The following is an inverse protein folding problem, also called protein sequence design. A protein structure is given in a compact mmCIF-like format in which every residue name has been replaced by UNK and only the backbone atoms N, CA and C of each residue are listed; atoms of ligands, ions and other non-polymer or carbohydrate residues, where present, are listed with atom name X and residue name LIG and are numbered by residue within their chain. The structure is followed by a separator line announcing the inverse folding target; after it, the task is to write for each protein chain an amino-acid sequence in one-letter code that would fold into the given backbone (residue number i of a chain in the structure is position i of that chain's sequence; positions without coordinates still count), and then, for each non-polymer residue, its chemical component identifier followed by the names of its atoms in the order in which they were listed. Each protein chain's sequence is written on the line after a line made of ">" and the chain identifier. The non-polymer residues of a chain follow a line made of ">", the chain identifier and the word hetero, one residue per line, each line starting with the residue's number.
data_IF_911279013237
#
_entry.id   IF_911279013237
#
_cell.length_a   1.000
_cell.length_b   1.000
_cell.length_c   1.000
_cell.angle_alpha   90.00
_cell.angle_beta   90.00
_cell.angle_gamma   90.00
#
_symmetry.space_group_name_H-M   'P 1'
#
loop_
_entity.id
_entity.type
_entity.pdbx_description
1 polymer ?
#
# COMPACT_ATOMS: atom_id res chain seq x y z
N UNK A 1 -6.76 6.91 28.88
CA UNK A 1 -5.62 7.56 28.59
C UNK A 1 -6.55 7.29 26.75
N UNK A 2 -6.96 8.22 26.19
CA UNK A 2 -7.19 8.52 24.95
C UNK A 2 -6.33 8.86 24.05
N UNK A 3 -5.14 7.84 23.47
CA UNK A 3 -4.32 8.23 22.30
C UNK A 3 -4.96 8.97 21.55
N UNK A 4 -4.19 10.39 21.65
CA UNK A 4 -4.26 10.98 20.39
C UNK A 4 -3.89 11.16 19.24
N UNK A 5 -4.19 9.99 18.47
CA UNK A 5 -3.80 9.63 17.08
C UNK A 5 -3.69 10.42 15.67
N UNK A 6 -3.15 10.90 15.34
CA UNK A 6 -3.21 11.71 14.79
C UNK A 6 -3.80 11.16 13.38
N UNK A 7 -5.15 11.14 13.17
CA UNK A 7 -5.51 10.70 11.99
C UNK A 7 -5.16 10.94 10.83
N UNK A 8 -4.73 9.72 9.88
CA UNK A 8 -3.91 9.89 9.10
C UNK A 8 -4.64 11.25 7.82
N UNK A 9 -3.89 12.03 7.11
CA UNK A 9 -4.56 12.63 6.41
C UNK A 9 -4.82 12.93 4.97
N UNK A 10 -4.38 11.42 4.48
CA UNK A 10 -4.86 11.02 3.28
C UNK A 10 -6.43 10.73 3.17
N UNK A 11 -6.86 11.00 2.50
CA UNK A 11 -8.24 11.09 2.48
C UNK A 11 -8.89 9.34 2.23
N UNK A 12 -10.14 9.08 2.44
CA UNK A 12 -10.64 7.89 2.55
C UNK A 12 -11.66 7.14 1.49
N UNK A 13 -10.35 7.87 0.38
CA UNK A 13 -10.81 8.14 -1.23
C UNK A 13 -9.91 7.18 -2.16
N UNK A 14 -9.57 5.92 -1.20
CA UNK A 14 -8.52 5.41 -2.16
C UNK A 14 -9.10 3.77 -1.82
N UNK A 15 -9.43 2.69 -2.45
CA UNK A 15 -10.13 1.47 -1.79
C UNK A 15 -8.81 0.25 -1.81
N UNK A 16 -9.05 -0.19 -1.02
CA UNK A 16 -8.32 -1.72 -1.12
C UNK A 16 -8.86 -3.05 -1.13
N UNK A 17 -10.24 -2.64 -1.34
CA UNK A 17 -11.57 -3.96 -2.22
C UNK A 17 -12.52 -3.69 -2.46
N UNK A 18 -13.02 -3.83 -2.93
CA UNK A 18 -14.44 -3.82 -4.14
C UNK A 18 -15.47 -4.64 -4.33
N UNK A 19 -16.75 -4.81 -4.42
CA UNK A 19 -17.39 -5.74 -4.70
C UNK A 19 -18.84 -5.63 -5.40
N UNK A 20 -19.18 -5.97 -5.56
CA UNK A 20 -20.63 -6.02 -6.08
C UNK A 20 -21.82 -6.89 -6.28
N UNK A 21 -21.36 -7.59 -4.53
CA UNK A 21 -22.63 -9.58 -4.17
C UNK A 21 -23.74 -8.22 -4.15
N UNK A 22 -24.69 -9.05 -4.54
CA UNK A 22 -25.78 -9.20 -4.11
C UNK A 22 -26.46 -8.14 -5.07
N UNK A 23 -26.13 -7.21 -5.91
CA UNK A 23 -26.17 -6.20 -6.74
C UNK A 23 -25.92 -4.49 -5.61
N UNK A 24 -25.28 -5.06 -4.56
CA UNK A 24 -24.90 -3.68 -3.68
C UNK A 24 -23.23 -3.48 -3.83
N UNK A 25 -23.21 -2.15 -3.90
CA UNK A 25 -21.87 -1.76 -3.94
C UNK A 25 -21.68 -1.70 -2.89
N UNK A 26 -19.84 -2.32 -2.87
CA UNK A 26 -19.45 -2.45 -1.38
C UNK A 26 -17.78 -1.66 -1.97
N UNK A 27 -17.38 -1.30 -0.76
CA UNK A 27 -15.90 -1.08 -0.87
C UNK A 27 -15.18 -0.84 0.51
N UNK A 28 -13.60 -1.27 0.48
CA UNK A 28 -12.96 -0.89 1.70
C UNK A 28 -11.84 -0.24 1.50
N UNK A 29 -12.33 0.97 2.19
CA UNK A 29 -11.08 1.93 2.14
C UNK A 29 -9.85 1.28 2.51
N UNK A 30 -8.74 1.63 1.57
CA UNK A 30 -7.59 1.57 2.01
C UNK A 30 -6.82 1.81 3.21
N UNK A 31 -7.21 2.81 3.53
CA UNK A 31 -6.74 3.22 5.30
C UNK A 31 -7.19 2.33 6.41
N UNK A 32 -8.59 1.70 6.02
CA UNK A 32 -9.50 1.46 7.11
C UNK A 32 -8.67 -0.11 6.80
N UNK A 33 -8.63 -0.79 5.85
CA UNK A 33 -7.64 -1.79 5.45
C UNK A 33 -6.45 -2.18 6.40
N UNK A 34 -5.32 -1.45 6.09
CA UNK A 34 -4.37 -0.81 6.66
C UNK A 34 -3.93 -0.90 8.10
N UNK A 35 -5.38 -0.23 8.51
CA UNK A 35 -5.66 0.04 10.19
C UNK A 35 -5.82 -1.29 10.73
N UNK A 36 -7.13 -2.17 9.71
CA UNK A 36 -7.51 -3.27 10.96
C UNK A 36 -6.24 -4.05 11.00
N UNK A 37 -5.49 -4.10 9.59
CA UNK A 37 -4.01 -5.43 9.16
C UNK A 37 -3.21 -5.28 10.71
N UNK A 38 -2.93 -3.80 10.86
CA UNK A 38 -1.82 -3.30 11.99
C UNK A 38 -2.60 -3.31 13.06
N UNK A 39 -3.59 -3.20 13.57
CA UNK A 39 -4.27 -3.37 15.07
C UNK A 39 -4.38 -5.09 14.93
N UNK A 40 -4.94 -5.64 14.27
CA UNK A 40 -4.90 -7.10 14.14
C UNK A 40 -3.09 -7.97 14.48
N UNK A 41 -2.41 -7.34 13.70
CA UNK A 41 -1.03 -8.09 13.79
C UNK A 41 -0.28 -7.79 15.42
N UNK A 42 -0.77 -6.66 15.78
CA UNK A 42 -0.17 -6.40 17.58
C UNK A 42 -1.34 -7.40 18.48
N UNK A 43 -2.43 -7.44 18.14
CA UNK A 43 -2.75 -8.82 18.96
C UNK A 43 -2.44 -9.70 18.77
N UNK A 44 -2.27 -10.59 17.82
CA UNK A 44 -1.46 -11.44 16.97
C UNK A 44 -0.18 -11.87 18.15
N UNK A 45 0.73 -10.90 17.72
CA UNK A 45 1.91 -10.57 18.52
C UNK A 45 2.13 -10.92 20.32
N UNK A 46 0.89 -9.85 20.79
CA UNK A 46 0.61 -10.26 22.15
C UNK A 46 0.02 -11.50 22.55
N UNK A 47 -0.87 -11.65 21.82
CA UNK A 47 -1.76 -12.76 22.56
C UNK A 47 -2.06 -14.38 21.51
N UNK A 48 -1.07 -14.22 20.44
CA UNK A 48 -0.82 -15.55 20.03
C UNK A 48 0.04 -16.21 19.84
N UNK A 49 1.07 -15.34 19.44
CA UNK A 49 2.55 -15.69 19.21
C UNK A 49 3.07 -16.39 20.50
N UNK A 50 3.20 -17.99 20.47
CA UNK A 50 4.10 -18.27 21.60
C UNK A 50 5.18 -17.53 21.80
N UNK A 51 5.81 -17.84 23.34
CA UNK A 51 7.14 -17.17 23.67
C UNK A 51 8.44 -17.41 23.23
N UNK A 52 8.60 -19.19 22.43
CA UNK A 52 9.55 -19.38 21.69
C UNK A 52 9.56 -18.87 20.33
N UNK A 53 8.46 -18.53 19.93
CA UNK A 53 8.22 -17.71 18.35
C UNK A 53 8.59 -16.20 18.22
N UNK A 54 8.12 -15.96 19.56
CA UNK A 54 8.48 -14.45 19.48
C UNK A 54 9.87 -13.87 19.71
N UNK A 55 10.79 -14.71 20.93
CA UNK A 55 12.32 -14.96 21.04
C UNK A 55 13.15 -15.34 19.88
N UNK A 56 12.78 -16.27 18.75
CA UNK A 56 13.41 -16.58 17.09
C UNK A 56 13.11 -15.04 16.93
N UNK A 57 12.13 -14.23 16.78
CA UNK A 57 12.15 -13.15 16.05
C UNK A 57 13.06 -11.87 16.24
N UNK A 58 13.09 -11.64 17.79
CA UNK A 58 13.31 -11.13 18.83
C UNK A 58 14.89 -11.23 18.64
N UNK A 59 15.51 -12.78 18.41
CA UNK A 59 16.61 -12.84 18.45
C UNK A 59 17.61 -12.30 17.28
N UNK A 60 16.51 -12.25 16.37
CA UNK A 60 16.78 -12.20 14.20
C UNK A 60 17.38 -10.85 14.39
N UNK A 61 16.98 -9.99 15.38
CA UNK A 61 17.36 -8.26 14.78
C UNK A 61 18.22 -7.96 15.50
N UNK A 62 18.97 -7.25 14.67
CA UNK A 62 20.30 -6.39 15.19
C UNK A 62 20.39 -5.70 16.83
N UNK A 63 19.47 -5.31 16.90
CA UNK A 63 19.23 -4.99 18.36
C UNK A 63 17.56 -5.34 18.42
N UNK A 64 17.69 -6.61 19.64
CA UNK A 64 17.01 -7.21 20.07
C UNK A 64 16.11 -6.88 21.49
N UNK A 65 14.48 -6.74 21.12
CA UNK A 65 13.81 -5.81 22.06
C UNK A 65 12.35 -6.16 21.18
N UNK A 66 11.59 -6.71 22.58
CA UNK A 66 9.81 -6.91 22.14
C UNK A 66 9.34 -5.71 21.94
N UNK A 67 9.54 -4.68 22.17
CA UNK A 67 9.06 -3.20 21.58
C UNK A 67 9.53 -3.53 20.10
N UNK A 68 11.02 -3.05 19.73
CA UNK A 68 11.47 -3.22 18.40
C UNK A 68 11.17 -4.59 17.64
N UNK A 69 10.67 -5.14 17.79
CA UNK A 69 10.02 -6.98 17.16
C UNK A 69 8.72 -6.13 16.68
N UNK A 70 8.32 -5.85 18.05
CA UNK A 70 6.53 -5.68 17.62
C UNK A 70 6.22 -4.20 16.64
N UNK A 71 7.07 -3.30 17.14
CA UNK A 71 7.07 -2.28 15.99
C UNK A 71 7.34 -2.78 14.48
N UNK A 72 8.30 -3.51 14.37
CA UNK A 72 8.42 -3.85 12.81
C UNK A 72 7.60 -4.31 12.46
N UNK A 73 6.88 -5.33 13.03
CA UNK A 73 5.45 -6.50 12.87
C UNK A 73 4.96 -5.45 12.13
N UNK A 74 4.30 -4.46 13.23
CA UNK A 74 3.68 -3.76 13.61
C UNK A 74 3.36 -2.77 12.05
N UNK A 75 4.55 -2.02 11.46
CA UNK A 75 5.38 -1.36 10.37
C UNK A 75 5.29 -2.19 8.74
N UNK A 76 6.02 -3.50 8.82
CA UNK A 76 5.20 -4.39 7.70
C UNK A 76 3.53 -4.68 7.76
N UNK A 77 3.06 -4.91 8.75
CA UNK A 77 1.27 -4.75 8.35
C UNK A 77 0.89 -3.35 8.43
N UNK A 78 0.93 -2.55 8.52
CA UNK A 78 0.87 -1.04 7.89
C UNK A 78 0.70 -1.03 6.94
N UNK A 79 1.95 -1.29 6.06
CA UNK A 79 2.42 -1.14 5.05
C UNK A 79 2.33 -2.19 4.14
N UNK A 80 1.98 -3.48 4.20
CA UNK A 80 1.75 -4.76 3.17
C UNK A 80 1.32 -4.47 1.71
N UNK A 81 0.43 -3.52 2.06
CA UNK A 81 -0.93 -2.76 1.14
C UNK A 81 -0.30 -1.99 0.79
N UNK A 82 0.48 -0.83 0.82
CA UNK A 82 0.95 0.51 0.39
C UNK A 82 1.30 0.83 -1.13
N UNK A 83 1.14 -0.36 -1.60
CA UNK A 83 1.19 -0.87 -3.56
C UNK A 83 -0.06 -0.17 -4.10
N UNK A 84 -0.98 -0.49 -3.27
CA UNK A 84 -2.70 -0.14 -3.42
C UNK A 84 -2.77 1.49 -3.87
N UNK A 85 -1.94 1.92 -2.83
CA UNK A 85 -1.54 3.98 -3.22
C UNK A 85 -0.82 4.22 -4.21
N UNK A 86 -1.16 3.19 -5.58
CA UNK A 86 -0.92 3.52 -7.17
C UNK A 86 -2.03 4.05 -8.54
N UNK A 87 -2.02 4.89 -9.09
CA UNK A 87 -3.03 4.70 -9.96
C UNK A 87 -3.39 3.93 -10.82
N UNK A 88 -2.15 2.73 -11.11
CA UNK A 88 -2.35 1.64 -11.36
C UNK A 88 -3.49 0.42 -10.90
N UNK A 89 -3.17 0.68 -9.64
CA UNK A 89 -4.17 -0.28 -8.85
C UNK A 89 -5.26 0.30 -8.65
N UNK A 90 -5.75 1.85 -8.21
CA UNK A 90 -6.91 2.55 -7.88
C UNK A 90 -8.07 2.40 -8.98
N UNK A 91 -6.91 2.32 -10.54
CA UNK A 91 -7.90 2.77 -11.68
C UNK A 91 -8.33 1.04 -12.12
N UNK A 92 -7.77 -0.03 -11.72
CA UNK A 92 -7.96 -1.33 -12.43
C UNK A 92 -9.31 -1.76 -12.05
N UNK A 93 -10.01 -1.85 -13.52
CA UNK A 93 -11.41 -2.60 -13.66
C UNK A 93 -11.36 -3.78 -12.64
N UNK A 94 -12.86 -4.02 -12.01
CA UNK A 94 -13.29 -5.24 -11.38
C UNK A 94 -13.36 -6.51 -12.14
N UNK A 95 -12.86 -7.51 -11.68
CA UNK A 95 -12.88 -8.70 -12.05
C UNK A 95 -14.20 -9.27 -12.61
N UNK A 96 -15.34 -8.84 -12.07
CA UNK A 96 -16.69 -9.27 -11.96
C UNK A 96 -17.32 -7.98 -12.93
N UNK A 97 -16.25 -7.43 -13.54
CA UNK A 97 -17.53 -6.58 -14.33
C UNK A 97 -18.29 -5.67 -13.57
N UNK A 98 -17.84 -4.65 -13.31
CA UNK A 98 -18.74 -3.63 -12.05
C UNK A 98 -18.46 -2.48 -12.26
N UNK A 99 -18.93 -1.99 -13.95
CA UNK A 99 -18.35 -0.87 -14.44
C UNK A 99 -18.98 0.78 -13.07
N UNK A 100 -20.17 0.19 -13.36
CA UNK A 100 -20.80 1.13 -11.95
C UNK A 100 -20.26 1.54 -10.98
N UNK A 101 -19.51 0.57 -10.46
CA UNK A 101 -18.55 0.91 -9.12
C UNK A 101 -17.54 1.64 -9.23
N UNK A 102 -16.59 0.74 -10.33
CA UNK A 102 -15.88 1.21 -10.75
C UNK A 102 -15.43 2.79 -11.37
N UNK A 103 -17.04 3.01 -12.10
CA UNK A 103 -16.77 4.87 -12.28
C UNK A 103 -16.89 5.51 -10.98
N UNK A 104 -18.27 5.13 -10.47
CA UNK A 104 -18.16 5.42 -8.77
C UNK A 104 -17.32 5.91 -8.15
N UNK A 105 -16.56 4.96 -7.61
CA UNK A 105 -14.51 5.01 -7.47
C UNK A 105 -14.08 5.89 -8.01
N UNK A 106 -13.60 5.86 -9.30
CA UNK A 106 -12.84 6.97 -10.06
C UNK A 106 -13.01 8.04 -10.12
N UNK A 107 -14.61 8.71 -9.77
CA UNK A 107 -15.25 9.78 -10.28
C UNK A 107 -14.83 10.42 -8.90
N UNK A 108 -14.75 9.67 -7.77
CA UNK A 108 -14.62 9.91 -6.02
C UNK A 108 -12.65 10.30 -6.17
N UNK A 109 -12.30 9.74 -6.81
CA UNK A 109 -10.46 9.65 -6.44
C UNK A 109 -10.46 10.99 -7.88
N UNK A 110 -11.06 11.41 -8.82
CA UNK A 110 -10.87 12.54 -9.92
C UNK A 110 -11.16 13.62 -8.91
N UNK A 111 -12.32 13.84 -8.28
CA UNK A 111 -12.91 14.77 -7.21
C UNK A 111 -12.26 15.13 -6.26
N UNK A 112 -11.47 14.10 -5.69
CA UNK A 112 -10.16 14.52 -4.79
C UNK A 112 -8.90 14.79 -5.13
N UNK A 113 -8.79 15.54 -6.37
CA UNK A 113 -7.81 16.13 -7.05
C UNK A 113 -6.53 14.85 -7.85
N UNK A 114 -6.94 13.72 -7.73
CA UNK A 114 -6.50 12.91 -9.05
C UNK A 114 -6.82 13.05 -10.37
N UNK A 115 -6.67 14.21 -10.70
CA UNK A 115 -7.57 14.42 -12.21
C UNK A 115 -7.01 13.52 -13.13
N UNK A 116 -7.82 13.00 -14.30
CA UNK A 116 -7.45 12.56 -15.37
C UNK A 116 -7.45 10.85 -14.76
N UNK A 117 -7.92 10.42 -13.93
CA UNK A 117 -7.87 9.02 -13.46
C UNK A 117 -8.95 8.40 -13.98
N UNK A 118 -9.98 8.66 -14.21
CA UNK A 118 -11.56 8.18 -15.10
C UNK A 118 -11.05 7.28 -15.94
N UNK A 119 -10.22 8.07 -17.16
CA UNK A 119 -9.96 7.42 -18.24
C UNK A 119 -8.58 6.72 -18.41
N UNK A 120 -7.83 6.59 -17.04
CA UNK A 120 -6.16 6.68 -16.99
C UNK A 120 -5.96 4.77 -17.21
N UNK A 121 -6.19 3.81 -17.12
CA UNK A 121 -5.91 2.75 -16.61
C UNK A 121 -5.97 2.32 -18.42
N UNK A 122 -6.80 2.91 -19.46
CA UNK A 122 -6.58 2.22 -20.22
C UNK A 122 -5.53 3.27 -21.43
N UNK A 123 -4.88 4.45 -20.63
CA UNK A 123 -3.81 4.90 -21.15
C UNK A 123 -2.79 4.12 -20.83
N UNK A 124 -2.36 3.01 -20.18
CA UNK A 124 -1.24 2.54 -19.27
C UNK A 124 -0.83 1.70 -20.59
N UNK A 125 0.56 1.66 -20.87
CA UNK A 125 0.95 0.73 -21.68
C UNK A 125 1.25 -0.71 -21.31
N UNK A 126 2.01 -0.62 -19.99
CA UNK A 126 1.97 -1.91 -18.81
C UNK A 126 1.77 -2.54 -17.72
N UNK A 127 0.34 -2.08 -17.29
CA UNK A 127 -0.79 -1.62 -16.37
C UNK A 127 0.10 -3.15 -15.57
N UNK A 128 0.43 -4.13 -15.86
CA UNK A 128 0.49 -5.47 -15.09
C UNK A 128 2.02 -5.93 -14.85
N UNK A 129 3.13 -4.77 -15.12
CA UNK A 129 4.59 -4.80 -14.80
C UNK A 129 4.24 -4.15 -13.16
N UNK A 130 3.33 -3.68 -12.49
CA UNK A 130 3.38 -3.35 -11.31
C UNK A 130 2.52 -3.92 -10.45
N UNK A 131 2.44 -4.87 -10.33
CA UNK A 131 1.36 -5.50 -9.01
C UNK A 131 1.50 -4.99 -7.76
N UNK A 132 0.91 -4.78 -7.27
CA UNK A 132 0.71 -4.23 -5.81
C UNK A 132 1.81 -4.37 -4.97
N UNK A 133 2.03 -5.75 -4.74
CA UNK A 133 3.01 -6.20 -3.91
C UNK A 133 4.40 -5.40 -4.67
N UNK A 134 4.72 -5.76 -5.86
CA UNK A 134 5.93 -5.47 -6.85
C UNK A 134 6.10 -3.82 -6.20
N UNK A 135 4.73 -2.93 -6.32
CA UNK A 135 4.99 -1.50 -6.13
C UNK A 135 5.23 -1.01 -4.80
N UNK A 136 4.70 -2.20 -3.34
CA UNK A 136 4.79 -2.21 -1.82
C UNK A 136 6.47 -2.14 -2.07
N UNK A 137 6.87 -2.70 -2.19
CA UNK A 137 8.43 -3.26 -2.13
C UNK A 137 8.97 -1.63 -2.81
N UNK A 138 8.83 -1.81 -3.94
CA UNK A 138 9.58 -0.63 -4.38
C UNK A 138 9.41 0.77 -3.85
N UNK A 139 8.46 1.43 -3.16
CA UNK A 139 7.45 2.26 -2.53
C UNK A 139 9.01 2.56 -1.32
N UNK A 140 8.56 1.29 -0.85
CA UNK A 140 9.56 1.46 0.53
C UNK A 140 10.91 1.76 0.67
N UNK A 141 11.60 0.89 -0.62
CA UNK A 141 12.84 1.11 -0.75
C UNK A 141 13.09 2.69 -1.45
N UNK A 142 12.55 3.62 -2.33
CA UNK A 142 12.54 4.89 -2.45
C UNK A 142 12.64 5.54 -1.19
N UNK A 143 11.76 5.33 -0.27
CA UNK A 143 11.66 6.05 1.37
C UNK A 143 12.66 5.54 1.70
N UNK A 144 13.42 4.40 1.65
CA UNK A 144 14.93 4.14 2.97
C UNK A 144 14.61 2.98 3.55
N UNK A 145 13.89 2.37 3.23
CA UNK A 145 13.67 1.01 3.83
C UNK A 145 14.66 -0.08 3.62
N UNK A 146 15.45 -0.73 3.98
CA UNK A 146 16.47 -2.03 3.38
C UNK A 146 15.54 -2.90 2.79
N UNK A 147 16.14 -3.40 1.85
CA UNK A 147 15.85 -4.60 0.84
C UNK A 147 15.32 -5.73 2.10
N UNK A 148 16.04 -6.46 3.13
CA UNK A 148 15.65 -7.31 3.70
C UNK A 148 13.89 -6.94 4.66
N UNK A 149 13.90 -5.86 4.73
CA UNK A 149 12.60 -5.29 5.29
C UNK A 149 11.44 -5.27 4.13
N UNK A 150 11.71 -4.88 3.22
CA UNK A 150 10.52 -3.99 2.19
C UNK A 150 10.64 -5.88 1.17
N UNK A 151 11.33 -6.44 1.14
CA UNK A 151 10.99 -7.78 0.00
C UNK A 151 10.13 -8.74 1.04
N UNK A 152 9.74 -8.70 2.86
CA UNK A 152 9.00 -8.89 2.99
C UNK A 152 7.32 -8.56 2.73
N UNK A 153 7.50 -7.12 2.45
CA UNK A 153 6.44 -6.46 1.93
C UNK A 153 6.12 -7.29 0.53
N UNK A 154 7.00 -7.05 -0.54
CA UNK A 154 6.83 -7.59 -1.70
C UNK A 154 6.47 -8.75 -1.85
N UNK A 155 6.85 -9.71 -0.96
CA UNK A 155 6.38 -10.79 -0.82
C UNK A 155 5.02 -11.75 -0.12
N UNK A 156 4.33 -10.63 0.07
CA UNK A 156 3.09 -10.74 0.98
C UNK A 156 1.88 -11.92 0.13
N UNK A 157 1.96 -12.06 -1.12
CA UNK A 157 1.17 -12.47 -1.90
C UNK A 157 1.58 -14.17 -2.07
N UNK A 158 2.89 -14.60 -1.38
CA UNK A 158 3.39 -15.73 -1.71
C UNK A 158 4.85 -16.05 -1.96
N UNK A 159 5.22 -14.63 -2.71
CA UNK A 159 6.28 -15.09 -3.75
C UNK A 159 7.15 -14.07 -3.66
N UNK A 160 8.28 -13.66 -3.51
CA UNK A 160 9.02 -12.59 -3.59
C UNK A 160 8.89 -12.30 -5.19
N UNK A 161 9.45 -10.74 -5.20
CA UNK A 161 10.18 -10.04 -6.55
C UNK A 161 11.20 -11.33 -6.85
N UNK A 162 11.52 -11.89 -8.05
CA UNK A 162 12.84 -12.57 -8.34
C UNK A 162 14.30 -11.82 -8.64
N UNK A 163 13.99 -10.70 -9.00
CA UNK A 163 15.19 -9.54 -9.21
C UNK A 163 15.24 -8.05 -8.82
N UNK A 164 16.43 -8.20 -7.97
CA UNK A 164 16.45 -6.70 -7.69
C UNK A 164 16.43 -5.23 -8.67
N UNK A 165 16.88 -5.78 -9.82
CA UNK A 165 17.05 -5.21 -10.96
C UNK A 165 15.99 -4.79 -11.44
N UNK A 166 14.74 -5.81 -11.03
CA UNK A 166 13.35 -5.43 -11.22
C UNK A 166 12.76 -4.36 -10.21
N UNK A 167 12.88 -4.31 -9.14
CA UNK A 167 12.63 -3.50 -8.08
C UNK A 167 13.24 -1.63 -8.50
N UNK A 168 14.73 -2.04 -8.48
CA UNK A 168 15.17 -1.14 -8.85
C UNK A 168 15.32 0.26 -9.98
N UNK A 169 14.45 -0.61 -11.44
CA UNK A 169 13.63 -0.06 -12.17
C UNK A 169 12.83 0.17 -12.82
N UNK A 170 11.46 -0.08 -11.61
CA UNK A 170 10.25 0.39 -11.68
C UNK A 170 10.03 1.77 -11.52
N UNK A 171 10.33 2.53 -10.42
CA UNK A 171 9.65 3.97 -10.58
C UNK A 171 10.20 5.12 -11.96
N UNK A 172 11.36 4.21 -12.33
CA UNK A 172 12.14 4.81 -14.15
C UNK A 172 11.35 4.38 -15.42
N UNK A 173 11.28 3.26 -14.83
CA UNK A 173 10.85 2.15 -15.88
C UNK A 173 8.91 2.68 -16.28
N UNK A 174 8.75 2.90 -14.93
CA UNK A 174 6.83 2.81 -14.83
C UNK A 174 6.39 3.80 -14.09
N UNK A 175 7.09 5.04 -13.91
CA UNK A 175 6.42 6.26 -13.22
C UNK A 175 5.08 6.51 -13.57
N UNK A 176 4.51 5.84 -14.88
CA UNK A 176 3.22 6.64 -14.86
C UNK A 176 2.50 5.40 -13.78
N UNK A 177 2.71 4.23 -13.74
CA UNK A 177 2.16 3.23 -12.85
C UNK A 177 2.08 3.63 -11.44
N UNK A 178 3.10 4.50 -10.97
CA UNK A 178 2.88 5.17 -9.37
C UNK A 178 2.21 6.96 -9.32
N UNK A 179 2.37 7.11 -10.68
CA UNK A 179 2.44 8.96 -10.73
C UNK A 179 1.21 9.66 -11.33
N UNK A 180 0.68 8.87 -12.22
CA UNK A 180 0.07 9.14 -13.07
C UNK A 180 0.55 10.18 -14.61
N UNK A 181 1.78 10.73 -13.86
CA UNK A 181 2.71 11.84 -15.09
C UNK A 181 3.88 11.40 -14.68
N UNK A 182 4.69 11.56 -15.60
CA UNK A 182 6.31 11.72 -15.00
C UNK A 182 6.68 13.05 -14.85
N UNK A 183 6.11 14.11 -15.34
CA UNK A 183 6.34 15.47 -14.35
C UNK A 183 6.45 15.83 -13.12
N UNK A 184 7.48 15.33 -11.89
CA UNK A 184 7.64 15.60 -10.66
C UNK A 184 6.78 17.07 -10.13
N UNK A 185 6.65 18.06 -10.85
CA UNK A 185 6.11 19.24 -11.10
C UNK A 185 5.20 19.31 -10.87
N UNK A 186 4.38 18.43 -11.47
CA UNK A 186 2.56 17.82 -11.73
C UNK A 186 1.87 18.10 -10.34
N UNK A 187 0.69 18.48 -10.38
CA UNK A 187 0.09 18.29 -9.42
C UNK A 187 -0.38 16.84 -9.08
N UNK A 188 -0.68 15.98 -10.10
CA UNK A 188 -1.37 15.11 -9.75
C UNK A 188 -0.22 13.96 -9.21
N UNK A 189 0.85 14.11 -9.96
CA UNK A 189 2.42 13.29 -9.43
C UNK A 189 2.35 13.54 -7.91
N UNK A 190 2.68 15.43 -7.57
CA UNK A 190 2.64 15.27 -6.59
C UNK A 190 1.71 14.62 -5.47
N UNK A 191 0.77 14.67 -5.56
CA UNK A 191 -0.48 14.38 -5.04
C UNK A 191 -0.59 12.83 -4.86
N UNK A 192 0.13 11.98 -5.44
CA UNK A 192 0.09 10.35 -5.38
C UNK A 192 1.69 10.06 -4.60
N UNK A 193 2.34 11.03 -4.63
CA UNK A 193 3.60 10.73 -3.95
C UNK A 193 3.74 11.25 -2.13
N UNK A 194 2.83 12.47 -2.08
CA UNK A 194 2.05 12.48 -0.86
C UNK A 194 1.43 11.93 -0.02
N UNK A 195 0.22 11.41 -0.50
CA UNK A 195 -0.42 10.36 -0.60
C UNK A 195 0.46 8.72 -0.16
N UNK A 196 1.23 8.10 -0.85
CA UNK A 196 2.17 7.25 -0.30
C UNK A 196 3.13 7.39 0.65
N UNK A 197 3.56 8.86 0.84
CA UNK A 197 4.23 8.93 1.82
C UNK A 197 3.46 9.49 3.04
N UNK A 198 2.79 9.96 3.03
CA UNK A 198 1.73 9.96 4.41
C UNK A 198 1.23 8.19 5.04
N UNK A 199 1.29 7.65 3.81
CA UNK A 199 1.30 6.30 4.90
C UNK A 199 2.09 5.79 5.53
N UNK A 200 3.15 5.68 4.18
CA UNK A 200 4.61 5.66 4.86
C UNK A 200 5.04 6.39 6.42
N UNK A 201 4.94 7.81 6.43
CA UNK A 201 5.00 7.99 7.72
C UNK A 201 4.24 8.31 9.14
N UNK A 202 3.11 7.25 8.57
CA UNK A 202 2.38 7.00 9.70
C UNK A 202 2.64 5.71 10.31
N UNK A 203 2.98 4.72 9.54
CA UNK A 203 2.97 3.09 9.76
C UNK A 203 4.21 3.50 10.89
N UNK A 204 5.10 4.36 10.87
CA UNK A 204 6.70 4.71 11.06
C UNK A 204 6.30 5.51 13.18
N UNK A 205 4.89 5.62 13.54
CA UNK A 205 4.44 5.98 14.23
C UNK A 205 4.05 5.37 15.34
#
# INVERSE_FOLDING_TARGET
>A
MIYNRSFLSFADVLWAKKSDKDNVFQWLPLKQHLIDVFEVIKLLWEHWLSTQQRQEIINSLCQPSDEMAKSLVGFLAATHDIGKATPVFQSQPSYHQSPDLDGMLLERLEKSGFVGITHYYDSLMNPEKTHHATAGQTLLESFGVASDISSIVGAHHGNPVDKDEEISSQLHSYTNNYFQNQDQKDAVHRRWKDTQKSIFDWALQ
#
